data_IF_803004398743
#
_entry.id   IF_803004398743
#
_cell.length_a   1.000
_cell.length_b   1.000
_cell.length_c   1.000
_cell.angle_alpha   90.00
_cell.angle_beta   90.00
_cell.angle_gamma   90.00
#
_symmetry.space_group_name_H-M   'P 1'
#
loop_
_entity.id
_entity.type
_entity.pdbx_description
1 polymer ?
#
# COMPACT_ATOMS: atom_id res chain seq x y z
N UNK A 1 -11.57 -22.18 49.76
CA UNK A 1 -11.23 -21.14 48.82
C UNK A 1 -9.57 -20.96 49.78
N UNK A 2 -8.49 -21.59 49.46
CA UNK A 2 -7.51 -21.50 49.73
C UNK A 2 -6.59 -20.06 49.28
N UNK A 3 -5.56 -19.96 50.34
CA UNK A 3 -4.92 -18.45 50.34
C UNK A 3 -4.08 -18.45 48.98
N UNK A 4 -3.57 -19.86 48.43
CA UNK A 4 -3.10 -19.90 47.23
C UNK A 4 -4.03 -19.70 46.26
N UNK A 5 -4.50 -18.98 45.91
CA UNK A 5 -5.46 -18.87 44.95
C UNK A 5 -4.94 -17.33 44.77
N UNK A 6 -5.60 -16.52 45.78
CA UNK A 6 -5.46 -15.26 46.11
C UNK A 6 -3.65 -14.78 46.18
N UNK A 7 -2.62 -15.19 46.18
CA UNK A 7 -1.62 -14.98 45.73
C UNK A 7 -0.86 -14.97 44.27
N UNK A 8 -1.97 -16.17 43.61
CA UNK A 8 -1.82 -15.89 42.24
C UNK A 8 -2.01 -14.80 41.44
N UNK A 9 -3.44 -14.39 41.85
CA UNK A 9 -3.96 -13.77 40.88
C UNK A 9 -3.71 -12.28 41.38
N UNK A 10 -2.68 -11.67 42.51
CA UNK A 10 -2.08 -10.53 43.19
C UNK A 10 -0.77 -10.21 42.43
N UNK A 11 -0.24 -11.65 42.12
CA UNK A 11 1.13 -11.98 41.12
C UNK A 11 0.85 -10.83 39.47
N UNK A 12 -0.34 -11.80 39.56
CA UNK A 12 -0.66 -11.11 37.92
C UNK A 12 -1.17 -10.13 38.01
N UNK A 13 -1.67 -9.65 38.72
CA UNK A 13 -2.05 -7.79 38.35
C UNK A 13 -0.96 -7.20 38.62
N UNK A 14 0.17 -7.25 39.29
CA UNK A 14 1.41 -6.66 39.75
C UNK A 14 2.44 -6.68 38.31
N UNK A 15 1.77 -7.52 37.34
CA UNK A 15 2.76 -7.42 35.93
C UNK A 15 2.17 -6.62 35.09
N UNK A 16 1.08 -6.46 35.50
CA UNK A 16 0.36 -5.21 34.64
C UNK A 16 0.29 -3.97 34.79
N UNK A 17 1.36 -3.37 35.72
CA UNK A 17 1.51 -2.02 36.35
C UNK A 17 2.61 -1.10 35.94
N UNK A 18 3.24 -1.96 34.94
CA UNK A 18 4.29 -1.36 34.06
C UNK A 18 3.55 -0.22 33.86
N UNK A 19 2.57 0.44 33.85
CA UNK A 19 2.33 2.00 33.79
C UNK A 19 3.23 2.52 32.23
N UNK A 20 2.66 1.93 31.48
CA UNK A 20 2.78 3.27 29.72
C UNK A 20 2.84 4.49 30.24
N UNK A 21 4.03 5.04 30.46
CA UNK A 21 4.17 6.65 30.37
C UNK A 21 3.71 6.94 29.20
N UNK A 22 2.59 7.89 29.51
CA UNK A 22 2.32 8.54 28.31
C UNK A 22 3.17 9.57 27.93
N UNK A 23 4.06 9.07 26.78
CA UNK A 23 5.14 10.54 26.39
C UNK A 23 4.15 11.53 25.70
N UNK A 24 3.77 12.41 26.61
CA UNK A 24 3.77 13.50 26.13
C UNK A 24 4.53 14.52 24.74
N UNK A 25 5.07 14.44 23.80
CA UNK A 25 5.78 14.52 23.15
C UNK A 25 5.56 16.32 23.12
N UNK A 26 6.55 16.73 23.64
CA UNK A 26 6.53 18.23 24.01
C UNK A 26 7.17 18.81 22.74
N UNK A 27 7.25 18.50 21.65
CA UNK A 27 7.71 19.29 20.43
C UNK A 27 7.33 18.65 19.38
N UNK A 28 5.88 18.72 18.96
CA UNK A 28 5.21 18.36 17.57
C UNK A 28 5.92 19.00 16.33
N UNK A 29 6.53 18.49 15.24
CA UNK A 29 6.95 19.10 14.14
C UNK A 29 6.40 19.11 13.03
N UNK A 30 5.81 20.27 12.61
CA UNK A 30 5.23 20.11 11.13
C UNK A 30 5.99 20.67 9.82
N UNK A 31 6.36 19.88 9.01
CA UNK A 31 7.27 19.78 8.07
C UNK A 31 6.70 20.46 7.05
N UNK A 32 6.96 21.73 6.41
CA UNK A 32 6.46 21.95 4.59
C UNK A 32 7.03 23.06 3.90
N UNK A 33 7.37 23.02 2.75
CA UNK A 33 8.13 22.71 1.89
C UNK A 33 9.80 23.37 2.23
N UNK A 34 9.90 21.66 2.91
CA UNK A 34 11.37 21.56 3.45
C UNK A 34 11.59 22.12 4.72
N UNK A 35 10.65 22.88 5.16
CA UNK A 35 11.20 23.39 6.47
C UNK A 35 10.08 23.22 7.80
N UNK A 36 10.73 22.59 8.59
CA UNK A 36 10.39 21.95 10.32
C UNK A 36 9.54 22.77 11.17
N UNK A 37 8.67 23.54 11.25
CA UNK A 37 8.61 23.90 12.65
C UNK A 37 8.13 23.53 13.95
N UNK A 38 7.69 23.61 15.15
CA UNK A 38 7.51 23.17 16.03
C UNK A 38 5.65 24.05 15.76
N UNK A 39 5.00 23.21 16.34
CA UNK A 39 3.94 23.63 16.32
C UNK A 39 2.84 24.06 16.77
N UNK A 40 3.79 25.28 17.50
CA UNK A 40 3.69 26.17 18.21
C UNK A 40 2.48 27.53 17.93
N UNK A 41 2.28 27.49 16.69
CA UNK A 41 1.21 28.12 16.32
C UNK A 41 0.31 28.17 15.07
N UNK A 42 0.52 26.49 14.83
CA UNK A 42 -0.68 25.91 13.94
C UNK A 42 -2.53 25.91 14.59
N UNK A 43 -3.37 25.48 13.99
CA UNK A 43 -4.28 25.60 14.59
C UNK A 43 -4.49 23.45 14.17
N UNK A 44 -5.57 23.17 15.33
CA UNK A 44 -6.10 21.75 15.10
C UNK A 44 -6.43 21.35 13.33
N UNK A 45 -6.92 22.15 12.97
CA UNK A 45 -7.54 22.16 11.71
C UNK A 45 -5.95 21.68 10.79
N UNK A 46 -5.68 22.55 10.80
CA UNK A 46 -4.09 22.78 9.90
C UNK A 46 -3.34 21.36 9.88
N UNK A 47 -3.25 21.05 10.87
CA UNK A 47 -2.15 19.40 11.91
C UNK A 47 -3.58 18.42 11.16
N UNK A 48 -4.74 18.32 11.30
CA UNK A 48 -5.94 17.47 10.94
C UNK A 48 -5.94 17.08 9.10
N UNK A 49 -5.99 18.35 8.98
CA UNK A 49 -5.40 18.54 6.86
C UNK A 49 -4.07 18.05 6.75
N UNK A 50 -2.98 17.95 7.40
CA UNK A 50 -2.02 17.75 6.77
C UNK A 50 -1.59 16.55 7.56
N UNK A 51 -2.08 16.11 8.15
CA UNK A 51 -2.12 14.01 8.32
C UNK A 51 -2.86 13.48 6.68
N UNK A 52 -4.32 14.25 7.28
CA UNK A 52 -4.95 13.79 5.94
C UNK A 52 -4.54 13.64 4.52
N UNK A 53 -3.55 14.74 4.71
CA UNK A 53 -2.89 14.95 2.86
C UNK A 53 -1.59 13.84 3.02
N UNK A 54 -1.01 13.61 3.67
CA UNK A 54 -0.05 12.42 4.39
C UNK A 54 -0.61 10.92 4.14
N UNK A 55 -1.41 10.72 4.60
CA UNK A 55 -2.19 9.50 4.84
C UNK A 55 -3.48 9.48 3.23
N UNK A 56 -3.36 10.29 2.68
CA UNK A 56 -4.47 10.31 1.25
C UNK A 56 -3.19 10.05 0.55
N UNK A 57 -2.10 10.38 0.13
CA UNK A 57 -1.22 10.13 -0.15
C UNK A 57 -0.60 9.04 -0.74
N UNK A 58 -0.96 8.02 0.97
CA UNK A 58 -0.29 6.54 0.91
C UNK A 58 -2.05 5.81 1.01
N UNK A 59 -2.75 6.46 0.23
CA UNK A 59 -3.98 5.71 -0.29
C UNK A 59 -3.43 4.63 -1.61
N UNK A 60 -3.91 3.45 -1.24
CA UNK A 60 -3.33 2.38 -2.42
C UNK A 60 -2.02 2.00 -2.25
N UNK A 61 -1.07 2.74 -0.95
CA UNK A 61 0.66 2.32 -1.21
C UNK A 61 0.74 1.97 0.21
N UNK A 62 2.13 1.79 0.36
CA UNK A 62 3.07 1.43 1.29
C UNK A 62 3.04 2.50 2.17
N UNK A 63 3.01 2.72 3.41
CA UNK A 63 3.75 3.64 4.45
C UNK A 63 4.89 2.55 4.96
N UNK A 64 5.81 2.34 4.08
CA UNK A 64 7.21 2.09 5.17
C UNK A 64 7.55 2.04 6.40
N UNK A 65 7.68 1.39 7.47
CA UNK A 65 7.96 1.63 8.68
C UNK A 65 9.54 1.49 8.67
N UNK A 66 10.04 2.43 9.69
CA UNK A 66 11.37 2.55 9.93
C UNK A 66 11.35 2.33 11.41
N UNK A 67 12.05 1.79 12.13
CA UNK A 67 12.38 1.86 13.67
C UNK A 67 14.08 2.60 13.38
N UNK A 68 13.15 3.84 14.11
CA UNK A 68 14.29 5.19 14.44
C UNK A 68 14.64 6.17 15.59
N UNK A 69 15.29 6.41 15.80
CA UNK A 69 15.32 7.70 17.18
C UNK A 69 14.84 8.48 16.90
N UNK A 70 13.92 9.13 17.69
CA UNK A 70 13.18 10.47 17.85
C UNK A 70 14.10 11.54 17.20
N UNK A 71 13.78 12.59 16.39
CA UNK A 71 14.40 13.39 15.16
C UNK A 71 15.06 13.00 14.32
N UNK A 72 14.69 12.18 14.24
CA UNK A 72 15.69 10.95 12.95
C UNK A 72 15.05 11.79 11.69
N UNK A 73 16.03 12.33 10.54
CA UNK A 73 15.43 12.73 9.06
C UNK A 73 15.16 11.96 8.10
N UNK A 74 15.72 10.64 8.09
CA UNK A 74 15.44 9.55 7.38
C UNK A 74 15.22 8.31 7.89
N UNK A 75 14.23 7.79 6.75
CA UNK A 75 13.47 6.59 6.89
C UNK A 75 15.09 5.39 6.74
N UNK A 76 15.07 4.46 7.28
CA UNK A 76 15.95 3.81 6.64
C UNK A 76 15.14 2.09 5.72
N UNK A 77 14.07 2.43 6.21
CA UNK A 77 12.73 1.08 5.95
C UNK A 77 13.15 -0.13 6.58
N UNK A 78 14.34 -0.40 7.83
CA UNK A 78 14.56 -1.51 8.40
C UNK A 78 13.17 -2.20 8.90
N UNK A 79 11.87 -1.94 9.20
CA UNK A 79 10.94 -2.08 9.50
C UNK A 79 10.73 -1.77 11.44
N UNK A 80 9.78 -2.38 11.78
CA UNK A 80 9.32 -2.32 13.16
C UNK A 80 9.89 -4.28 13.68
N UNK A 81 10.70 -3.90 15.23
CA UNK A 81 11.00 -5.17 15.51
C UNK A 81 10.16 -5.56 16.74
N UNK A 82 9.43 -6.71 16.83
CA UNK A 82 8.70 -6.86 18.49
C UNK A 82 8.72 -8.08 18.15
N UNK A 83 8.95 -8.56 19.85
CA UNK A 83 9.24 -10.32 20.31
C UNK A 83 7.79 -11.00 19.98
N UNK A 84 7.29 -11.44 19.78
CA UNK A 84 6.62 -12.49 19.55
C UNK A 84 6.46 -14.08 20.36
N UNK A 85 5.84 -13.85 21.48
CA UNK A 85 5.58 -15.41 21.60
C UNK A 85 4.49 -16.21 21.22
N UNK A 86 4.96 -16.88 19.43
CA UNK A 86 3.98 -17.13 18.65
C UNK A 86 3.91 -18.64 18.87
N UNK A 87 3.27 -18.94 19.62
CA UNK A 87 3.18 -21.05 19.96
C UNK A 87 4.52 -21.54 20.63
N UNK A 88 4.99 -21.99 20.05
CA UNK A 88 6.09 -22.84 20.77
C UNK A 88 7.22 -22.44 20.33
N UNK A 89 7.13 -21.08 19.27
CA UNK A 89 8.96 -20.98 19.33
C UNK A 89 8.67 -19.68 19.12
N UNK A 90 9.38 -18.65 20.19
CA UNK A 90 9.25 -17.52 20.32
C UNK A 90 10.23 -16.93 19.68
N UNK A 91 9.92 -15.57 18.87
CA UNK A 91 10.39 -14.96 17.50
C UNK A 91 10.09 -13.50 17.34
N UNK A 92 10.88 -13.19 16.54
CA UNK A 92 10.98 -11.52 16.35
C UNK A 92 9.68 -11.23 15.29
N UNK A 93 8.60 -10.64 15.23
CA UNK A 93 8.16 -9.98 13.95
C UNK A 93 8.50 -9.07 13.51
N UNK A 94 8.86 -9.14 12.32
CA UNK A 94 9.13 -7.49 11.43
C UNK A 94 8.27 -7.18 10.81
N UNK A 95 7.51 -6.21 11.37
CA UNK A 95 6.42 -5.39 10.74
C UNK A 95 7.24 -4.79 9.70
N UNK A 96 7.18 -4.44 8.12
CA UNK A 96 7.67 -3.80 7.12
C UNK A 96 7.14 -2.41 7.04
N UNK A 97 5.88 -2.84 6.35
CA UNK A 97 4.81 -1.38 5.86
C UNK A 97 3.20 -1.96 6.42
N UNK A 98 3.13 -0.73 6.42
CA UNK A 98 1.34 -0.72 6.28
C UNK A 98 0.64 -0.20 5.29
N UNK A 99 0.00 -0.72 4.60
CA UNK A 99 -0.79 -0.49 2.96
C UNK A 99 -2.06 0.20 3.45
N UNK A 100 -2.01 1.39 2.73
CA UNK A 100 -3.20 2.16 3.65
C UNK A 100 -4.06 1.60 2.05
N UNK A 101 -5.29 1.01 2.36
CA UNK A 101 -6.07 0.34 1.41
C UNK A 101 -7.03 1.90 0.89
N UNK A 102 -7.31 2.68 1.98
CA UNK A 102 -8.35 3.50 1.39
C UNK A 102 -8.39 4.75 2.51
N UNK A 103 -8.32 5.62 2.63
CA UNK A 103 -8.89 6.88 3.46
C UNK A 103 -10.04 7.50 3.16
N UNK A 104 -11.12 6.90 4.59
CA UNK A 104 -12.43 7.30 4.35
C UNK A 104 -13.12 8.75 4.55
N UNK A 105 -12.83 9.51 5.16
CA UNK A 105 -12.70 10.94 5.32
C UNK A 105 -11.93 11.01 6.59
N UNK A 106 -11.76 12.08 6.38
CA UNK A 106 -11.53 13.66 7.41
C UNK A 106 -12.89 14.05 8.36
N UNK A 107 -13.21 13.97 9.58
CA UNK A 107 -13.86 14.61 10.43
C UNK A 107 -13.20 15.40 11.22
N UNK A 108 -13.77 17.01 10.79
CA UNK A 108 -13.72 17.96 11.50
C UNK A 108 -14.27 18.38 12.71
N UNK A 109 -15.20 17.70 12.80
CA UNK A 109 -15.93 17.65 14.54
C UNK A 109 -15.48 16.93 15.75
N UNK A 110 -15.11 15.51 14.90
CA UNK A 110 -13.95 14.49 16.01
C UNK A 110 -12.53 14.63 15.95
N UNK A 111 -12.21 15.92 14.88
CA UNK A 111 -10.82 15.77 14.39
C UNK A 111 -10.13 14.26 14.65
N UNK A 112 -10.44 13.71 13.42
CA UNK A 112 -10.60 11.90 13.58
C UNK A 112 -10.18 12.29 11.70
N UNK A 113 -8.80 11.66 11.13
CA UNK A 113 -8.53 10.66 9.90
C UNK A 113 -9.11 9.21 10.38
N UNK A 114 -10.18 8.62 9.47
CA UNK A 114 -10.62 7.79 9.01
C UNK A 114 -10.01 6.69 8.11
N UNK A 115 -9.18 5.82 8.29
CA UNK A 115 -8.70 4.85 6.97
C UNK A 115 -8.89 3.53 7.11
N UNK A 116 -8.48 2.70 6.56
CA UNK A 116 -8.71 1.41 6.78
C UNK A 116 -7.21 0.86 5.97
N UNK A 117 -6.45 -0.29 6.67
CA UNK A 117 -5.41 -0.56 5.66
C UNK A 117 -4.51 -2.24 6.15
N UNK A 118 -3.73 -2.64 5.91
CA UNK A 118 -3.36 -3.55 5.76
C UNK A 118 -1.80 -4.13 6.51
N UNK A 119 -1.13 -4.44 8.00
CA UNK A 119 0.39 -4.44 7.80
C UNK A 119 0.67 -5.57 7.68
N UNK A 120 1.86 -5.29 6.57
CA UNK A 120 2.75 -6.09 6.19
C UNK A 120 3.78 -6.71 6.91
N UNK A 121 4.54 -7.76 6.75
CA UNK A 121 5.42 -7.95 7.82
C UNK A 121 6.34 -9.64 7.57
N UNK A 122 6.80 -9.95 8.44
CA UNK A 122 7.71 -11.50 8.61
C UNK A 122 7.42 -11.99 10.19
N UNK A 123 7.43 -13.00 10.22
CA UNK A 123 7.57 -13.62 11.47
C UNK A 123 8.10 -14.96 11.39
N UNK A 124 9.08 -15.37 11.84
CA UNK A 124 10.71 -16.39 11.16
C UNK A 124 10.46 -16.22 9.50
N UNK A 125 10.83 -15.09 9.22
CA UNK A 125 11.09 -14.99 8.14
C UNK A 125 9.71 -15.07 6.67
N UNK A 126 8.97 -16.11 7.47
CA UNK A 126 7.47 -16.04 6.96
C UNK A 126 6.64 -14.75 6.62
N UNK A 127 6.31 -14.98 5.53
CA UNK A 127 5.18 -13.54 5.70
C UNK A 127 3.76 -13.65 6.70
N UNK A 128 3.88 -12.77 7.08
CA UNK A 128 2.31 -13.04 8.22
C UNK A 128 1.04 -12.45 7.06
N UNK A 129 0.31 -12.64 7.33
CA UNK A 129 -1.29 -12.57 6.44
C UNK A 129 -1.72 -11.40 7.36
N UNK A 130 -2.61 -10.39 7.46
CA UNK A 130 -2.85 -9.44 8.04
C UNK A 130 -4.60 -9.50 7.43
N UNK A 131 -5.70 -9.49 7.85
CA UNK A 131 -6.68 -8.73 7.26
C UNK A 131 -6.98 -7.14 7.24
N UNK A 132 -7.53 -6.65 6.26
CA UNK A 132 -7.52 -5.16 6.32
C UNK A 132 -8.05 -5.00 7.47
N UNK A 133 -7.37 -4.03 8.56
CA UNK A 133 -8.10 -2.92 9.63
C UNK A 133 -8.71 -2.15 9.80
N UNK A 134 -9.18 -1.22 10.33
CA UNK A 134 -9.30 0.28 10.65
C UNK A 134 -8.56 0.60 11.50
N UNK A 135 -8.06 2.03 11.25
CA UNK A 135 -7.19 3.18 11.86
C UNK A 135 -7.76 3.80 11.79
N UNK A 136 -7.62 4.76 12.86
CA UNK A 136 -7.83 6.16 13.09
C UNK A 136 -6.84 7.30 14.13
N UNK A 137 -7.08 8.53 13.67
CA UNK A 137 -5.63 9.42 13.81
C UNK A 137 -6.43 10.28 14.52
N UNK A 138 -6.56 10.48 15.72
CA UNK A 138 -7.50 11.24 16.22
C UNK A 138 -6.43 12.73 16.83
N UNK A 139 -7.04 13.90 16.41
CA UNK A 139 -6.10 15.07 16.65
C UNK A 139 -6.81 15.83 17.96
N UNK A 140 -6.01 15.60 18.77
CA UNK A 140 -6.70 15.73 20.34
C UNK A 140 -6.65 17.71 20.77
N UNK A 141 -5.61 17.82 20.24
CA UNK A 141 -4.60 19.41 20.01
C UNK A 141 -3.92 20.12 18.98
N UNK A 142 -3.64 21.10 18.84
CA UNK A 142 -2.97 21.72 17.63
C UNK A 142 -1.18 21.18 17.73
N UNK A 143 -1.03 20.13 19.19
CA UNK A 143 0.11 19.51 19.25
C UNK A 143 -0.01 17.85 19.81
N UNK A 144 -0.85 17.85 19.69
CA UNK A 144 -1.07 15.81 19.99
C UNK A 144 -2.21 15.34 18.72
N UNK A 145 -1.84 14.35 18.09
CA UNK A 145 -2.23 13.37 17.30
C UNK A 145 -2.42 11.96 17.59
N UNK A 146 -3.02 11.05 17.64
CA UNK A 146 -2.85 9.91 17.80
C UNK A 146 -3.49 9.57 17.10
N UNK A 147 -2.52 8.03 16.81
CA UNK A 147 -3.03 7.22 16.14
C UNK A 147 -3.51 5.92 16.90
N UNK A 148 -4.37 5.00 16.16
CA UNK A 148 -4.88 3.82 16.95
C UNK A 148 -4.82 2.94 15.51
N UNK A 149 -4.50 1.86 15.31
CA UNK A 149 -4.87 0.79 13.95
C UNK A 149 -4.56 -0.65 14.81
N UNK A 150 -6.08 -1.43 14.19
CA UNK A 150 -5.66 -2.66 15.04
C UNK A 150 -6.56 -3.32 13.51
N UNK A 151 -5.75 -4.67 13.08
CA UNK A 151 -5.82 -5.85 12.70
C UNK A 151 -5.75 -7.27 12.98
N UNK A 152 -6.36 -8.09 12.15
CA UNK A 152 -6.13 -9.81 12.41
C UNK A 152 -5.25 -9.71 11.72
N UNK A 153 -3.96 -10.85 12.25
CA UNK A 153 -3.24 -11.06 11.40
C UNK A 153 -2.95 -12.80 11.76
N UNK A 154 -2.51 -13.63 10.97
CA UNK A 154 -2.47 -15.13 10.95
C UNK A 154 -0.57 -15.22 10.00
N UNK A 155 -0.05 -16.05 10.82
CA UNK A 155 1.08 -16.84 10.48
C UNK A 155 1.01 -18.54 11.24
N UNK A 156 0.65 -19.97 9.93
CA UNK A 156 0.80 -20.88 10.57
C UNK A 156 -0.50 -21.01 11.34
N UNK A 157 -1.90 -20.55 11.02
CA UNK A 157 -3.34 -20.54 11.43
C UNK A 157 -3.76 -20.05 11.89
N UNK A 158 -3.42 -20.09 14.25
CA UNK A 158 -4.36 -19.26 14.62
C UNK A 158 -4.57 -17.79 14.70
N UNK A 159 -5.43 -17.04 14.10
CA UNK A 159 -5.84 -15.56 13.72
C UNK A 159 -5.05 -15.21 15.49
N UNK A 160 -4.55 -13.73 15.30
CA UNK A 160 -4.14 -13.25 16.49
C UNK A 160 -4.47 -11.69 16.07
N UNK A 161 -4.32 -10.99 17.45
CA UNK A 161 -5.45 -9.78 16.92
C UNK A 161 -4.31 -8.55 17.26
N UNK A 162 -3.89 -7.59 16.77
CA UNK A 162 -2.90 -6.90 16.93
C UNK A 162 -3.59 -5.16 17.04
N UNK A 163 -2.86 -4.55 18.22
CA UNK A 163 -3.26 -3.33 17.47
C UNK A 163 -1.93 -2.49 17.96
N UNK A 164 -1.88 -1.54 17.14
CA UNK A 164 -1.00 -0.12 16.84
C UNK A 164 -1.56 0.72 17.60
N UNK A 165 -1.06 1.42 18.46
CA UNK A 165 -1.33 2.96 18.97
C UNK A 165 -0.12 3.70 19.62
N UNK A 166 -0.33 4.91 19.10
CA UNK A 166 0.90 5.81 18.73
C UNK A 166 0.94 7.25 19.49
N UNK A 167 1.67 8.16 19.39
CA UNK A 167 1.70 9.78 19.43
C UNK A 167 2.25 9.61 18.11
N UNK A 168 1.77 10.90 17.25
CA UNK A 168 2.50 11.44 16.27
C UNK A 168 2.69 13.12 17.02
N UNK A 169 4.49 12.64 16.31
CA UNK A 169 5.08 13.74 17.03
C UNK A 169 5.43 14.73 15.65
N UNK A 170 5.98 14.08 14.54
CA UNK A 170 6.06 14.80 13.77
C UNK A 170 4.92 14.40 12.21
N UNK A 171 4.86 15.39 11.25
CA UNK A 171 4.60 14.85 9.94
C UNK A 171 5.05 15.84 9.22
N UNK A 172 5.46 15.31 8.20
CA UNK A 172 6.21 16.19 6.94
C UNK A 172 5.49 16.21 5.66
N UNK A 173 4.90 16.86 5.67
CA UNK A 173 3.78 16.82 4.59
C UNK A 173 4.07 16.49 2.70
N UNK A 174 5.52 17.64 2.62
CA UNK A 174 6.27 17.38 1.40
C UNK A 174 6.60 15.79 0.85
N UNK A 175 7.74 15.61 2.09
CA UNK A 175 8.08 14.01 2.31
C UNK A 175 7.34 12.94 2.57
N UNK A 176 5.57 13.35 2.70
CA UNK A 176 5.25 12.23 2.82
C UNK A 176 5.31 11.06 3.91
N UNK A 177 5.71 11.70 5.01
CA UNK A 177 6.43 11.48 6.11
C UNK A 177 5.54 11.39 7.70
N UNK A 178 5.17 10.28 8.62
CA UNK A 178 4.61 10.35 10.25
C UNK A 178 5.85 9.87 10.71
N UNK A 179 6.11 10.50 11.90
CA UNK A 179 7.13 10.31 12.77
C UNK A 179 5.95 10.12 13.88
N UNK A 180 6.47 9.17 14.71
CA UNK A 180 5.57 8.27 15.57
C UNK A 180 5.89 7.61 16.95
N UNK A 181 5.92 7.86 18.78
CA UNK A 181 6.53 7.04 19.67
C UNK A 181 5.23 6.12 19.35
N UNK A 182 5.39 4.76 19.07
CA UNK A 182 4.13 3.45 18.81
C UNK A 182 4.39 2.26 20.24
N UNK A 183 3.57 1.73 20.30
CA UNK A 183 3.14 0.59 21.23
C UNK A 183 2.40 -0.26 20.22
N UNK A 184 2.73 -1.24 19.93
CA UNK A 184 2.14 -2.05 19.26
C UNK A 184 2.44 -3.53 20.10
N UNK A 185 0.66 -4.29 20.65
CA UNK A 185 0.60 -4.85 21.24
C UNK A 185 -0.38 -5.83 20.36
N UNK A 186 -0.26 -7.55 20.78
CA UNK A 186 -1.45 -8.25 20.02
C UNK A 186 -1.08 -9.45 20.65
N UNK A 187 -2.32 -10.96 20.06
CA UNK A 187 -2.38 -11.17 21.60
C UNK A 187 -3.98 -12.04 20.65
N UNK A 188 -3.55 -13.81 20.67
CA UNK A 188 -4.41 -14.66 20.46
C UNK A 188 -4.14 -16.29 20.84
N UNK A 189 -4.80 -17.38 20.95
CA UNK A 189 -4.41 -18.78 21.46
C UNK A 189 -3.15 -18.95 19.72
N UNK A 190 -2.35 -19.37 20.61
CA UNK A 190 -1.30 -19.24 21.69
C UNK A 190 -0.01 -17.87 21.39
N UNK A 191 -0.75 -16.75 20.51
CA UNK A 191 0.36 -15.84 20.37
C UNK A 191 0.51 -14.75 21.13
N UNK A 192 1.48 -14.32 22.14
CA UNK A 192 1.17 -12.55 22.32
C UNK A 192 2.46 -12.03 22.47
N UNK A 193 2.64 -10.79 22.07
CA UNK A 193 3.65 -9.90 21.30
C UNK A 193 3.32 -8.50 21.89
N UNK A 194 4.82 -7.69 21.61
CA UNK A 194 4.78 -6.28 21.82
C UNK A 194 5.88 -6.05 21.90
N UNK A 195 5.97 -4.76 21.43
CA UNK A 195 7.11 -3.62 21.75
C UNK A 195 6.75 -2.32 21.85
N UNK A 196 7.50 -1.24 21.88
CA UNK A 196 7.59 0.13 21.89
C UNK A 196 8.61 0.77 21.25
N UNK A 197 8.06 1.82 20.42
CA UNK A 197 9.54 2.35 20.24
C UNK A 197 9.15 3.65 19.56
N UNK A 198 10.33 4.43 18.56
CA UNK A 198 10.04 5.16 17.61
C UNK A 198 10.11 4.55 15.96
N UNK A 199 8.95 5.43 15.13
CA UNK A 199 9.10 4.75 14.30
C UNK A 199 9.00 6.10 13.13
N UNK A 200 9.32 5.83 12.23
CA UNK A 200 8.79 6.62 10.87
C UNK A 200 8.41 5.83 9.79
N UNK A 201 6.86 6.44 9.27
CA UNK A 201 6.29 5.58 9.02
C UNK A 201 6.24 6.24 7.49
N UNK A 202 7.18 6.23 6.34
CA UNK A 202 7.12 6.82 4.68
C UNK A 202 5.97 6.17 4.20
N UNK A 203 5.65 7.31 3.06
CA UNK A 203 5.22 6.80 1.98
C UNK A 203 5.72 6.60 1.11
N UNK A 204 5.65 5.19 0.49
CA UNK A 204 6.60 4.47 -0.39
C UNK A 204 6.69 5.20 -1.60
N UNK A 205 7.96 6.14 -2.04
CA UNK A 205 8.13 6.26 -3.12
C UNK A 205 6.89 5.26 -4.35
N UNK A 206 6.52 5.81 -5.51
CA UNK A 206 6.01 5.11 -6.04
C UNK A 206 7.33 4.39 -6.96
N UNK A 207 7.04 3.32 -6.12
CA UNK A 207 7.97 2.08 -6.31
C UNK A 207 7.04 1.82 -7.59
N UNK A 208 7.05 1.31 -8.56
CA UNK A 208 6.98 0.17 -9.72
C UNK A 208 6.49 -1.39 -8.89
N UNK A 209 5.45 -0.98 -8.72
CA UNK A 209 4.91 -2.59 -7.67
C UNK A 209 5.45 -3.60 -7.49
N UNK A 210 5.73 -4.68 -6.82
CA UNK A 210 6.07 -5.79 -6.45
C UNK A 210 5.80 -6.88 -7.84
N UNK A 211 4.78 -7.14 -8.28
CA UNK A 211 4.96 -6.39 -10.35
C UNK A 211 5.85 -6.28 -10.69
N UNK A 212 6.73 -5.26 -10.78
CA UNK A 212 8.05 -4.92 -11.32
C UNK A 212 8.96 -5.62 -11.00
N UNK A 213 9.16 -6.25 -10.01
CA UNK A 213 10.46 -7.66 -9.75
C UNK A 213 10.59 -8.68 -10.68
N UNK A 214 9.17 -9.23 -10.44
CA UNK A 214 9.06 -10.40 -11.36
C UNK A 214 9.30 -9.96 -12.51
N UNK A 215 9.00 -8.86 -13.05
CA UNK A 215 9.49 -8.30 -14.62
C UNK A 215 10.83 -7.52 -14.53
N UNK A 216 11.36 -8.13 -13.84
CA UNK A 216 12.92 -7.23 -13.64
C UNK A 216 13.68 -8.22 -14.35
N UNK A 217 13.23 -9.13 -14.41
CA UNK A 217 14.20 -10.61 -15.53
C UNK A 217 13.07 -10.71 -16.47
N UNK A 218 11.79 -10.28 -16.60
CA UNK A 218 10.92 -10.44 -17.83
C UNK A 218 10.18 -9.03 -17.85
N UNK A 219 10.37 -8.14 -18.56
CA UNK A 219 9.73 -7.00 -19.04
C UNK A 219 8.65 -6.74 -19.50
N UNK A 220 7.44 -6.25 -19.19
CA UNK A 220 6.34 -5.69 -20.30
C UNK A 220 6.44 -4.06 -20.31
N UNK A 221 6.70 -3.68 -21.24
CA UNK A 221 6.06 -2.10 -21.71
C UNK A 221 4.98 -1.72 -22.41
N UNK A 222 3.99 -1.57 -22.49
CA UNK A 222 3.09 -0.91 -23.31
C UNK A 222 2.79 0.69 -23.26
N UNK A 223 1.97 1.16 -24.25
CA UNK A 223 2.06 2.59 -24.69
C UNK A 223 1.17 2.15 -25.72
N UNK A 224 -0.26 3.12 -25.49
CA UNK A 224 -1.14 3.56 -26.43
C UNK A 224 -1.19 4.84 -27.01
N UNK A 225 -1.32 4.63 -28.07
CA UNK A 225 -1.19 6.41 -29.01
C UNK A 225 -2.63 6.38 -29.57
N UNK A 226 -3.31 7.62 -29.10
CA UNK A 226 -4.73 7.77 -29.99
C UNK A 226 -3.77 8.50 -31.30
N UNK A 227 -5.08 9.16 -31.73
CA UNK A 227 -4.10 10.02 -33.31
C UNK A 227 -3.46 11.38 -33.18
N UNK A 228 -4.32 11.91 -31.90
CA UNK A 228 -4.15 13.53 -31.35
C UNK A 228 -3.44 13.29 -30.29
N UNK A 229 -2.76 12.31 -29.18
CA UNK A 229 -1.90 12.48 -28.19
C UNK A 229 -2.78 13.03 -27.09
N UNK A 230 -4.38 12.84 -26.58
CA UNK A 230 -4.77 13.53 -26.00
C UNK A 230 -5.60 12.58 -24.95
N UNK A 231 -5.47 11.16 -24.80
CA UNK A 231 -5.89 10.27 -24.39
C UNK A 231 -7.54 9.96 -24.16
N UNK A 232 -7.62 10.67 -25.19
CA UNK A 232 -9.39 10.14 -25.50
C UNK A 232 -9.48 9.96 -26.93
N UNK A 233 -10.06 8.33 -26.42
CA UNK A 233 -10.12 8.06 -28.21
C UNK A 233 -11.76 8.51 -28.56
N UNK A 234 -11.86 9.03 -29.43
CA UNK A 234 -13.04 9.50 -30.14
C UNK A 234 -14.03 8.71 -30.97
N UNK A 235 -14.73 8.10 -31.10
CA UNK A 235 -16.02 7.34 -31.76
C UNK A 235 -14.91 7.59 -33.66
N UNK A 236 -15.01 6.41 -34.19
CA UNK A 236 -14.29 6.68 -35.51
C UNK A 236 -12.98 6.89 -35.77
N UNK A 237 -11.99 7.23 -34.39
CA UNK A 237 -10.69 7.32 -34.67
C UNK A 237 -9.66 6.03 -34.34
N UNK A 238 -8.49 6.11 -35.22
CA UNK A 238 -7.86 4.98 -35.27
C UNK A 238 -6.55 5.01 -33.57
N UNK A 239 -6.94 4.50 -32.96
CA UNK A 239 -5.65 4.43 -32.05
C UNK A 239 -4.70 3.19 -32.22
N UNK A 240 -3.68 3.18 -31.40
CA UNK A 240 -2.37 1.95 -31.86
C UNK A 240 -1.60 2.00 -30.70
N UNK A 241 -1.49 0.48 -30.26
CA UNK A 241 -1.25 0.12 -29.17
C UNK A 241 0.15 -0.79 -29.54
N UNK A 242 1.15 -0.36 -28.86
CA UNK A 242 2.39 -0.77 -28.96
C UNK A 242 3.14 -1.21 -27.28
N UNK A 243 3.47 -2.76 -27.51
CA UNK A 243 3.60 -3.29 -26.35
C UNK A 243 5.38 -3.98 -26.79
N UNK A 244 6.20 -3.78 -25.93
CA UNK A 244 7.35 -4.38 -25.89
C UNK A 244 7.98 -5.18 -24.70
N UNK A 245 8.14 -6.34 -25.17
CA UNK A 245 8.55 -7.15 -24.21
C UNK A 245 9.85 -8.04 -24.22
N UNK A 246 10.73 -7.81 -23.01
CA UNK A 246 12.13 -8.57 -22.87
C UNK A 246 11.62 -9.32 -21.73
N UNK A 247 12.75 -10.81 -22.30
CA UNK A 247 13.33 -12.09 -21.70
C UNK A 247 14.67 -11.34 -21.21
N UNK A 248 14.98 -10.97 -19.59
CA UNK A 248 16.51 -10.90 -19.51
C UNK A 248 16.94 -12.01 -18.30
N UNK A 249 15.97 -13.00 -18.13
CA UNK A 249 15.74 -13.84 -17.35
C UNK A 249 16.84 -15.22 -18.29
N UNK A 250 17.16 -15.97 -17.51
CA UNK A 250 17.43 -17.38 -18.06
C UNK A 250 17.33 -18.37 -18.60
N UNK A 251 15.68 -18.41 -18.71
CA UNK A 251 15.01 -19.26 -19.66
C UNK A 251 14.56 -18.67 -20.80
N UNK A 252 14.01 -19.69 -21.84
CA UNK A 252 12.78 -19.16 -23.01
C UNK A 252 11.56 -19.20 -22.28
N UNK A 253 10.93 -18.15 -22.46
CA UNK A 253 9.17 -17.85 -22.33
C UNK A 253 8.55 -18.45 -24.11
N UNK A 254 7.92 -19.68 -23.68
CA UNK A 254 7.12 -20.49 -24.44
C UNK A 254 5.98 -20.05 -24.68
N UNK A 255 5.36 -20.07 -25.76
CA UNK A 255 3.70 -19.33 -26.18
C UNK A 255 3.22 -18.57 -25.24
N UNK A 256 4.06 -17.10 -25.79
CA UNK A 256 3.92 -15.70 -25.14
C UNK A 256 2.88 -15.48 -25.70
N UNK A 257 1.93 -14.89 -25.19
CA UNK A 257 0.50 -14.29 -25.45
C UNK A 257 0.42 -13.19 -25.11
N UNK A 258 -0.35 -12.16 -25.53
CA UNK A 258 -1.08 -11.07 -25.18
C UNK A 258 -2.46 -11.32 -24.79
N UNK A 259 -3.12 -11.08 -23.98
CA UNK A 259 -4.26 -11.03 -23.30
C UNK A 259 -4.96 -10.05 -23.14
N UNK A 260 -6.26 -9.28 -23.46
CA UNK A 260 -6.55 -8.13 -23.39
C UNK A 260 -7.99 -8.65 -23.06
N UNK A 261 -8.02 -7.36 -22.01
CA UNK A 261 -9.32 -7.43 -21.30
C UNK A 261 -9.73 -6.03 -20.46
N UNK A 262 -11.07 -5.86 -19.73
CA UNK A 262 -11.79 -4.46 -19.65
C UNK A 262 -13.17 -4.42 -20.30
N UNK A 263 -13.02 -3.36 -20.66
CA UNK A 263 -14.20 -2.43 -21.76
C UNK A 263 -14.71 -3.13 -22.88
N UNK A 264 -15.75 -4.14 -22.88
CA UNK A 264 -16.13 -4.95 -24.48
C UNK A 264 -15.91 -4.15 -25.31
N UNK A 265 -15.89 -2.93 -25.52
CA UNK A 265 -15.78 -1.89 -26.65
C UNK A 265 -14.42 -2.29 -27.41
N UNK A 266 -13.70 -2.72 -26.37
CA UNK A 266 -12.26 -2.22 -26.49
C UNK A 266 -11.59 -3.57 -26.73
N UNK A 267 -12.08 -4.45 -25.97
CA UNK A 267 -11.53 -5.99 -26.25
C UNK A 267 -12.33 -6.79 -27.28
N UNK A 268 -13.19 -6.62 -27.90
CA UNK A 268 -14.05 -6.62 -29.06
C UNK A 268 -13.37 -6.49 -30.01
N UNK A 269 -12.55 -4.93 -30.46
CA UNK A 269 -11.84 -4.48 -30.96
C UNK A 269 -10.05 -5.33 -30.91
N UNK A 270 -9.54 -5.52 -30.26
CA UNK A 270 -8.29 -6.08 -30.00
C UNK A 270 -8.58 -7.51 -30.34
N UNK A 271 -9.59 -7.98 -29.76
CA UNK A 271 -9.91 -9.62 -29.57
C UNK A 271 -9.42 -9.77 -28.38
N UNK A 272 -9.80 -11.26 -27.58
CA UNK A 272 -8.99 -11.66 -26.64
C UNK A 272 -7.84 -12.01 -26.02
N UNK A 273 -6.99 -12.15 -27.12
CA UNK A 273 -6.01 -13.01 -27.32
C UNK A 273 -4.76 -12.91 -28.49
N UNK A 274 -4.11 -12.77 -28.32
CA UNK A 274 -2.98 -12.36 -29.21
C UNK A 274 -1.72 -13.53 -29.60
N UNK A 275 -1.62 -14.27 -29.70
CA UNK A 275 -0.08 -15.20 -29.70
C UNK A 275 1.12 -14.45 -30.46
N UNK A 276 2.12 -14.44 -29.84
CA UNK A 276 3.70 -14.18 -29.97
C UNK A 276 4.60 -14.98 -30.16
N UNK A 277 4.80 -16.44 -29.86
CA UNK A 277 5.51 -17.51 -30.32
C UNK A 277 6.69 -17.37 -28.68
N UNK A 278 7.63 -17.76 -29.38
CA UNK A 278 8.44 -18.08 -28.08
C UNK A 278 9.42 -17.08 -28.40
N UNK A 279 9.90 -16.46 -26.69
CA UNK A 279 10.53 -15.69 -26.36
C UNK A 279 12.09 -16.17 -26.20
N UNK A 280 13.00 -15.95 -26.40
CA UNK A 280 14.48 -16.45 -25.93
C UNK A 280 14.85 -15.95 -25.00
N UNK A 281 15.75 -16.42 -23.71
CA UNK A 281 16.36 -15.75 -22.97
C UNK A 281 17.03 -14.35 -23.56
N UNK A 282 17.28 -13.37 -22.95
CA UNK A 282 17.99 -12.32 -23.30
C UNK A 282 17.43 -11.32 -24.50
N UNK A 283 16.47 -12.02 -25.06
CA UNK A 283 15.75 -11.24 -26.07
C UNK A 283 14.53 -10.09 -25.86
N UNK A 284 14.04 -9.49 -26.93
CA UNK A 284 13.01 -8.71 -26.77
C UNK A 284 12.23 -8.76 -27.56
N UNK A 285 10.82 -8.79 -27.71
CA UNK A 285 9.51 -8.91 -29.01
C UNK A 285 9.06 -7.45 -28.89
N UNK A 286 8.33 -7.08 -29.72
CA UNK A 286 7.58 -5.94 -29.85
C UNK A 286 6.58 -6.40 -30.87
N UNK A 287 4.88 -5.63 -30.22
CA UNK A 287 3.61 -5.96 -31.37
C UNK A 287 2.70 -4.61 -31.02
N UNK A 288 2.82 -4.31 -32.17
CA UNK A 288 1.86 -3.46 -32.63
C UNK A 288 0.10 -4.07 -32.83
N UNK A 289 -0.52 -3.39 -32.37
CA UNK A 289 -1.90 -3.60 -32.24
C UNK A 289 -3.04 -2.40 -32.57
N UNK A 290 -3.32 -2.39 -33.97
CA UNK A 290 -4.05 -1.40 -34.18
C UNK A 290 -5.70 -1.47 -34.30
N UNK A 291 -6.42 -0.58 -33.40
CA UNK A 291 -7.96 -0.45 -33.45
C UNK A 291 -8.62 0.70 -34.05
N UNK A 292 -10.05 0.73 -34.51
CA UNK A 292 -10.39 1.63 -34.55
C UNK A 292 -11.63 1.61 -34.10
N UNK A 293 -11.97 3.17 -33.65
CA UNK A 293 -13.36 2.42 -32.30
C UNK A 293 -15.00 2.96 -33.30
N UNK A 294 -15.38 2.13 -33.28
CA UNK A 294 -17.11 2.14 -34.25
C UNK A 294 -17.94 3.75 -33.67
N UNK A 295 -17.83 4.20 -34.97
CA UNK A 295 -18.70 5.28 -34.71
C UNK A 295 -19.81 5.28 -34.05
N UNK A 296 -20.57 4.17 -33.73
CA UNK A 296 -21.71 4.27 -32.88
C UNK A 296 -21.23 3.69 -31.53
N UNK A 297 -19.97 3.86 -30.77
CA UNK A 297 -19.70 3.97 -29.71
C UNK A 297 -20.35 4.78 -28.33
N UNK A 298 -21.03 4.49 -27.44
CA UNK A 298 -21.10 5.62 -26.33
C UNK A 298 -20.05 6.26 -26.07
N UNK A 299 -20.73 7.81 -25.63
CA UNK A 299 -19.33 8.24 -24.84
C UNK A 299 -19.39 7.73 -23.25
N UNK A 300 -17.87 7.15 -23.03
CA UNK A 300 -17.72 6.17 -21.56
C UNK A 300 -16.24 6.34 -21.19
N UNK A 301 -16.34 6.20 -19.79
CA UNK A 301 -15.09 6.00 -19.66
C UNK A 301 -14.48 4.42 -19.47
N UNK A 302 -13.42 4.19 -20.14
CA UNK A 302 -13.13 2.97 -20.20
C UNK A 302 -11.87 2.39 -19.93
N UNK A 303 -12.07 1.20 -19.59
CA UNK A 303 -10.35 0.49 -19.36
C UNK A 303 -9.91 -0.32 -19.92
N UNK A 304 -8.58 -0.46 -20.44
CA UNK A 304 -7.82 -1.56 -21.13
C UNK A 304 -6.64 -2.17 -20.25
N UNK A 305 -6.91 -3.55 -19.83
CA UNK A 305 -5.83 -4.16 -19.36
C UNK A 305 -5.14 -5.39 -20.28
N UNK A 306 -3.93 -5.07 -20.25
CA UNK A 306 -3.42 -6.21 -21.06
C UNK A 306 -2.03 -6.41 -20.15
N UNK A 307 -1.98 -8.16 -20.65
CA UNK A 307 -1.41 -8.65 -20.02
C UNK A 307 -0.77 -9.92 -21.15
N UNK A 308 0.77 -9.77 -20.56
CA UNK A 308 1.16 -10.83 -21.39
C UNK A 308 2.08 -12.30 -20.18
N UNK A 309 1.05 -13.08 -20.80
CA UNK A 309 1.35 -14.96 -20.42
C UNK A 309 2.48 -15.74 -21.46
N UNK A 310 3.10 -16.58 -20.48
CA UNK A 310 3.41 -17.90 -21.15
C UNK A 310 3.41 -18.57 -20.30
N UNK A 311 3.68 -20.19 -21.27
CA UNK A 311 3.48 -21.39 -20.77
C UNK A 311 4.57 -22.16 -19.59
N UNK A 312 4.68 -22.91 -18.91
CA UNK A 312 3.69 -23.64 -18.97
C UNK A 312 2.61 -22.62 -17.43
N UNK A 313 1.47 -23.01 -17.65
CA UNK A 313 0.63 -22.41 -16.56
C UNK A 313 -0.06 -21.06 -17.01
N UNK A 314 -0.10 -20.34 -17.94
CA UNK A 314 -0.26 -18.87 -17.94
C UNK A 314 0.47 -18.38 -17.37
N UNK A 315 1.89 -18.40 -17.19
CA UNK A 315 3.06 -17.60 -15.97
C UNK A 315 2.71 -16.21 -16.36
N UNK A 316 2.31 -15.17 -15.79
CA UNK A 316 2.46 -13.50 -15.63
C UNK A 316 4.00 -13.11 -16.61
N UNK A 317 3.97 -12.53 -16.96
CA UNK A 317 5.15 -11.86 -17.64
C UNK A 317 5.02 -10.29 -17.06
N UNK A 318 4.03 -9.73 -17.32
CA UNK A 318 3.91 -8.41 -17.11
C UNK A 318 2.31 -7.84 -17.01
N UNK A 319 1.83 -7.02 -16.45
CA UNK A 319 0.52 -6.71 -17.07
C UNK A 319 0.33 -4.64 -16.58
N UNK A 320 -0.25 -4.08 -17.59
CA UNK A 320 -0.91 -2.86 -17.83
C UNK A 320 -1.98 -2.65 -18.11
N UNK A 321 -2.48 -1.24 -17.36
CA UNK A 321 -3.87 -0.70 -17.26
C UNK A 321 -3.68 0.65 -17.88
N UNK A 322 -4.44 0.53 -18.72
CA UNK A 322 -4.63 2.04 -19.76
C UNK A 322 -6.24 2.51 -18.82
N UNK A 323 -6.25 3.82 -19.04
CA UNK A 323 -7.83 4.70 -18.68
C UNK A 323 -7.88 5.64 -19.48
N UNK A 324 -9.09 5.18 -20.24
CA UNK A 324 -9.43 5.94 -21.06
C UNK A 324 -11.01 7.25 -21.50
N UNK A 325 -10.95 7.63 -21.77
CA UNK A 325 -12.42 8.18 -22.07
C UNK A 325 -12.91 8.23 -23.51
N UNK A 326 -13.96 7.09 -24.24
CA UNK A 326 -14.08 6.70 -25.12
C UNK A 326 -15.17 8.12 -25.40
N UNK A 327 -14.99 9.18 -26.73
CA UNK A 327 -15.83 10.31 -26.72
C UNK A 327 -16.53 9.75 -27.79
N UNK A 328 -18.04 9.91 -27.33
CA UNK A 328 -19.20 9.54 -28.63
C UNK A 328 -19.39 10.76 -29.03
N UNK A 329 -19.82 11.09 -30.22
CA UNK A 329 -19.93 12.02 -31.26
C UNK A 329 -21.49 11.98 -30.23
N UNK A 330 -21.75 13.34 -29.75
CA UNK A 330 -23.09 13.96 -29.58
C UNK A 330 -24.18 14.19 -31.07
N UNK A 331 -25.03 13.09 -31.16
CA UNK A 331 -25.80 13.39 -32.65
C UNK A 331 -26.41 15.17 -32.63
N UNK A 332 -25.66 15.64 -33.66
CA UNK A 332 -26.20 16.75 -34.63
C UNK A 332 -27.80 16.41 -34.95
N UNK A 333 -28.55 16.63 -34.10
CA UNK A 333 -29.97 16.73 -34.42
C UNK A 333 -30.35 17.46 -35.67
#
# INVERSE_FOLDING_TARGET
MTRRAVTALALLASLAACSARQVVSADFQLCRKGACKAAAGGTREELARAIYTVLQSASGRDLVLSEEKPGAARSRGRGIRVFTQGGPIPAVYKGKALHVTEVLYLDMAEGAVKFKGRMRGTFLFVPVHCSVGEGAVRILSDREARLEFSNLCTWLGPTSFWKLDGNIDRVDVDAGLLGLHYHLRGGGVPVVGGGSGYLLAKVAAEAAEPEERASAERGLTARLQDADGDAIVAAGETFTLTVELSNTGAEAMKNLRLRFSGSPALTALLGAERLLGDLPAGEATSSQVRGTLPESTPAQSADLRVEAVCDPGDALVGAKTFQLDLGGRVGAR
#
